data_IF_702310116988
#
_entry.id   IF_702310116988
#
_cell.length_a   1.000
_cell.length_b   1.000
_cell.length_c   1.000
_cell.angle_alpha   90.00
_cell.angle_beta   90.00
_cell.angle_gamma   90.00
#
_symmetry.space_group_name_H-M   'P 1'
#
loop_
_entity.id
_entity.type
_entity.pdbx_description
1 polymer ?
#
# COMPACT_ATOMS: atom_id res chain seq x y z
N UNK A 1 2.00 -0.78 6.16
CA UNK A 1 2.51 -0.27 4.74
C UNK A 1 1.65 0.55 4.43
N UNK A 2 0.92 -0.27 3.07
CA UNK A 2 0.03 0.57 2.44
C UNK A 2 -1.51 1.03 2.71
N UNK A 3 -1.96 0.31 3.82
CA UNK A 3 -3.16 1.07 4.29
C UNK A 3 -2.95 2.58 4.76
N UNK A 4 -1.93 2.73 4.46
CA UNK A 4 -1.93 4.14 5.24
C UNK A 4 -2.08 5.22 4.07
N UNK A 5 -1.60 4.84 2.81
CA UNK A 5 -1.81 5.69 1.59
C UNK A 5 -3.11 4.79 0.87
N UNK A 6 -3.63 4.01 1.85
CA UNK A 6 -5.42 3.88 0.86
C UNK A 6 -6.07 4.85 0.71
N UNK A 7 -6.21 5.86 0.84
CA UNK A 7 -7.17 6.95 0.85
C UNK A 7 -6.65 7.81 -0.60
N UNK A 8 -5.55 7.31 -1.33
CA UNK A 8 -4.71 7.97 -2.41
C UNK A 8 -5.12 6.90 -3.26
N UNK A 9 -5.47 5.58 -3.25
CA UNK A 9 -5.63 4.66 -4.10
C UNK A 9 -7.06 4.52 -4.46
N UNK A 10 -7.65 5.35 -5.59
CA UNK A 10 -8.55 4.99 -6.40
C UNK A 10 -8.76 3.09 -6.44
N UNK A 11 -9.90 2.47 -5.50
CA UNK A 11 -10.25 1.29 -5.27
C UNK A 11 -9.56 -0.16 -4.61
N UNK A 12 -9.09 0.67 -3.88
CA UNK A 12 -8.18 -0.03 -3.32
C UNK A 12 -8.37 -1.11 -2.13
N UNK A 13 -9.81 -1.15 -1.81
CA UNK A 13 -10.47 -2.08 -1.09
C UNK A 13 -10.79 -3.28 -2.38
N UNK A 14 -10.84 -3.06 -3.49
CA UNK A 14 -11.49 -3.70 -4.76
C UNK A 14 -10.10 -4.44 -5.23
N UNK A 15 -9.08 -3.73 -4.85
CA UNK A 15 -7.77 -4.11 -5.80
C UNK A 15 -7.03 -5.40 -4.60
N UNK A 16 -7.27 -5.02 -3.64
CA UNK A 16 -6.95 -5.83 -2.47
C UNK A 16 -7.43 -6.67 -1.90
N UNK A 17 -8.58 -7.09 -2.01
CA UNK A 17 -9.70 -7.87 -1.94
C UNK A 17 -9.35 -9.24 -2.07
N UNK A 18 -8.52 -9.66 -3.40
CA UNK A 18 -7.48 -11.35 -3.55
C UNK A 18 -6.58 -11.27 -2.20
N UNK A 19 -6.20 -10.72 -1.87
CA UNK A 19 -5.08 -10.47 -0.68
C UNK A 19 -5.70 -10.16 0.19
N UNK A 20 -6.37 -9.68 0.99
CA UNK A 20 -6.91 -9.42 2.59
C UNK A 20 -8.01 -10.98 2.50
N UNK A 21 -7.86 -11.90 1.37
CA UNK A 21 -8.87 -13.32 1.22
C UNK A 21 -8.06 -14.16 1.89
N UNK A 22 -6.83 -13.91 1.39
CA UNK A 22 -5.78 -14.91 1.64
C UNK A 22 -5.29 -14.61 3.49
N UNK A 23 -5.61 -13.90 4.12
CA UNK A 23 -5.51 -13.90 5.62
C UNK A 23 -6.79 -14.53 6.47
N UNK A 24 -7.91 -14.67 5.61
CA UNK A 24 -8.73 -15.28 6.33
C UNK A 24 -8.48 -16.33 6.91
N UNK A 25 -9.41 -16.97 8.05
CA UNK A 25 -8.91 -18.21 8.75
C UNK A 25 -9.43 -19.22 8.25
N UNK A 26 -10.75 -18.98 7.27
CA UNK A 26 -11.61 -19.68 6.75
C UNK A 26 -11.20 -20.77 5.46
N UNK A 27 -9.74 -19.92 4.74
CA UNK A 27 -9.88 -19.91 3.86
C UNK A 27 -8.09 -20.46 3.33
N UNK A 28 -8.07 -21.51 2.79
CA UNK A 28 -7.00 -22.06 1.99
C UNK A 28 -5.74 -20.97 1.63
N UNK A 29 -4.81 -20.95 1.66
CA UNK A 29 -3.83 -19.91 1.13
C UNK A 29 -3.43 -20.39 -0.05
N UNK A 30 -3.56 -19.85 -1.27
CA UNK A 30 -3.38 -20.42 -2.55
C UNK A 30 -3.04 -18.64 -3.19
N UNK A 31 -1.64 -18.66 -3.84
CA UNK A 31 -1.09 -18.08 -4.56
C UNK A 31 -1.22 -17.94 -6.13
N UNK A 32 -2.54 -17.54 -6.66
CA UNK A 32 -2.48 -17.95 -7.89
C UNK A 32 -2.54 -16.49 -8.68
N UNK A 33 -3.04 -16.76 -10.22
CA UNK A 33 -3.11 -15.20 -11.19
C UNK A 33 -3.79 -13.87 -10.44
N UNK A 34 -5.16 -14.32 -9.48
CA UNK A 34 -5.95 -13.25 -9.12
C UNK A 34 -4.93 -12.52 -8.25
N UNK A 35 -4.60 -13.10 -7.18
CA UNK A 35 -3.53 -12.52 -5.89
C UNK A 35 -2.33 -12.22 -6.97
N UNK A 36 -1.40 -12.62 -7.73
CA UNK A 36 -0.91 -12.10 -8.57
C UNK A 36 -0.58 -10.62 -9.28
N UNK A 37 -1.90 -10.69 -10.29
CA UNK A 37 -2.56 -9.26 -10.31
C UNK A 37 -2.38 -8.38 -9.86
N UNK A 38 -3.58 -8.38 -8.80
CA UNK A 38 -3.87 -7.58 -7.33
C UNK A 38 -2.55 -7.18 -6.94
N UNK A 39 -1.55 -8.05 -7.01
CA UNK A 39 -0.30 -7.32 -6.00
C UNK A 39 0.86 -6.95 -6.94
N UNK A 40 0.35 -7.15 -8.29
CA UNK A 40 1.10 -6.12 -9.34
C UNK A 40 0.31 -4.74 -9.92
N UNK A 41 -0.92 -4.58 -9.62
CA UNK A 41 -1.95 -3.68 -10.20
C UNK A 41 -1.41 -2.75 -8.56
N UNK A 42 -1.50 -3.26 -7.39
CA UNK A 42 -1.41 -2.31 -6.22
C UNK A 42 0.28 -1.77 -5.88
N UNK A 43 1.21 -2.54 -6.98
CA UNK A 43 2.57 -1.88 -7.00
C UNK A 43 2.17 -0.66 -7.69
N UNK A 44 1.80 -0.52 -8.60
CA UNK A 44 1.73 0.10 -10.37
C UNK A 44 0.87 1.20 -9.72
N UNK A 45 -0.52 0.83 -9.14
CA UNK A 45 -1.11 2.36 -8.34
C UNK A 45 -0.39 3.04 -7.15
N UNK A 46 0.47 2.51 -6.42
CA UNK A 46 1.33 2.80 -5.45
C UNK A 46 2.10 3.63 -6.05
N UNK A 47 2.85 3.99 -7.36
CA UNK A 47 3.70 4.54 -8.07
C UNK A 47 3.21 5.40 -9.12
N UNK A 48 1.78 5.74 -9.07
CA UNK A 48 1.29 6.54 -9.97
C UNK A 48 1.17 8.63 -9.48
N UNK A 49 1.38 9.23 -10.39
CA UNK A 49 1.22 10.39 -10.01
C UNK A 49 0.16 11.00 -9.10
N UNK A 50 -1.13 10.69 -8.33
CA UNK A 50 -1.48 10.68 -7.74
C UNK A 50 -1.78 10.28 -5.93
N UNK A 51 -0.53 9.03 -5.97
CA UNK A 51 0.14 8.65 -4.97
C UNK A 51 1.18 9.36 -4.53
N UNK A 52 2.18 9.46 -5.07
CA UNK A 52 3.71 10.25 -4.97
C UNK A 52 3.89 11.38 -6.31
N UNK A 53 4.03 12.38 -5.46
CA UNK A 53 3.96 13.64 -5.50
C UNK A 53 5.63 13.92 -6.04
N UNK A 54 6.06 15.39 -6.59
CA UNK A 54 6.95 15.85 -6.37
C UNK A 54 6.88 16.76 -5.14
N UNK A 55 8.43 16.70 -3.92
CA UNK A 55 7.92 17.37 -3.17
C UNK A 55 7.87 19.00 -3.24
N UNK A 56 7.21 19.51 -2.54
CA UNK A 56 6.67 20.91 -2.20
C UNK A 56 7.65 22.09 -0.86
N UNK A 57 8.66 22.62 -1.12
CA UNK A 57 8.92 23.19 0.11
C UNK A 57 8.10 24.22 0.69
N UNK A 58 7.12 24.42 -0.14
CA UNK A 58 5.78 25.51 0.73
C UNK A 58 4.96 24.69 0.83
N UNK A 59 5.11 23.51 0.79
CA UNK A 59 3.95 22.73 2.01
C UNK A 59 4.01 22.15 3.35
N UNK A 60 3.88 21.61 4.67
CA UNK A 60 3.83 21.39 5.43
C UNK A 60 3.97 20.20 5.05
N UNK A 61 5.71 19.53 5.85
CA UNK A 61 5.85 18.00 5.67
C UNK A 61 5.80 16.96 7.27
N UNK A 62 5.46 15.86 6.75
CA UNK A 62 5.08 15.08 8.19
C UNK A 62 5.78 13.46 7.70
N UNK A 63 6.60 13.43 8.65
CA UNK A 63 7.26 12.02 8.11
C UNK A 63 6.48 11.02 9.35
N UNK A 64 5.88 9.80 8.72
CA UNK A 64 5.67 8.88 9.61
C UNK A 64 7.02 8.03 9.68
N UNK A 65 7.06 7.27 11.11
CA UNK A 65 7.85 6.06 11.26
C UNK A 65 7.46 5.13 11.52
N UNK A 66 8.34 3.93 11.28
CA UNK A 66 7.85 2.72 12.19
C UNK A 66 9.00 2.37 12.06
N UNK A 67 8.90 1.39 13.57
CA UNK A 67 10.29 0.51 13.82
C UNK A 67 9.86 -0.74 14.62
N UNK A 68 10.46 -1.91 14.10
CA UNK A 68 10.69 -3.13 14.34
C UNK A 68 11.66 -3.50 15.35
N UNK A 69 11.99 -4.39 15.90
CA UNK A 69 13.53 -4.90 16.02
C UNK A 69 14.54 -4.65 15.48
N UNK A 70 13.58 -5.60 14.11
CA UNK A 70 14.92 -5.93 12.82
C UNK A 70 14.87 -4.92 11.74
N UNK A 71 14.35 -3.66 12.06
CA UNK A 71 14.24 -2.54 10.93
C UNK A 71 13.49 -1.37 11.13
N UNK A 72 13.73 -0.16 10.30
CA UNK A 72 13.13 1.01 10.56
C UNK A 72 12.43 0.97 9.17
N UNK A 73 10.98 2.05 9.42
CA UNK A 73 10.26 1.77 7.88
C UNK A 73 10.02 3.56 8.03
N UNK A 74 9.90 4.46 6.99
CA UNK A 74 9.27 5.63 7.34
C UNK A 74 8.61 6.28 6.22
N UNK A 75 7.94 6.99 5.96
CA UNK A 75 6.99 7.59 4.80
C UNK A 75 6.77 9.22 4.73
N UNK A 76 7.79 9.78 4.20
CA UNK A 76 7.24 11.23 3.94
C UNK A 76 5.81 11.89 3.18
N UNK A 77 5.39 12.26 3.68
CA UNK A 77 3.80 12.74 3.41
C UNK A 77 3.34 14.71 3.42
N UNK A 78 2.86 15.23 2.82
CA UNK A 78 2.93 16.74 2.19
C UNK A 78 1.37 16.62 1.51
#
# INVERSE_FOLDING_TARGET
MTQLVSHYIEGYTTITEPLRTLTRKSETWKWGKRQGNAFAELKRKLTNVGVMAYFDPCKATEIMVDASPHGLGAMLIQ
#
